data_IF_169735644049
#
_entry.id   IF_169735644049
#
_cell.length_a   1.000
_cell.length_b   1.000
_cell.length_c   1.000
_cell.angle_alpha   90.00
_cell.angle_beta   90.00
_cell.angle_gamma   90.00
#
_symmetry.space_group_name_H-M   'P 1'
#
loop_
_entity.id
_entity.type
_entity.pdbx_description
1 polymer ?
#
# COMPACT_ATOMS: atom_id res chain seq x y z
N UNK A 1 -6.58 -16.95 -31.33
CA UNK A 1 -7.11 -16.17 -30.75
C UNK A 1 -6.59 -15.72 -28.85
N UNK A 2 -6.47 -17.07 -28.41
CA UNK A 2 -5.77 -16.69 -26.99
C UNK A 2 -4.72 -16.18 -27.18
N UNK A 3 -3.53 -16.52 -28.03
CA UNK A 3 -2.02 -16.27 -27.79
C UNK A 3 -2.71 -14.38 -28.30
N UNK A 4 -3.24 -14.30 -29.48
CA UNK A 4 -3.67 -12.92 -29.76
C UNK A 4 -4.11 -11.99 -28.55
N UNK A 5 -5.31 -12.65 -27.65
CA UNK A 5 -5.00 -12.10 -26.34
C UNK A 5 -3.95 -11.79 -25.57
N UNK A 6 -3.08 -12.54 -24.86
CA UNK A 6 -2.18 -12.68 -24.08
C UNK A 6 -1.22 -11.07 -24.40
N UNK A 7 -1.05 -11.40 -26.19
CA UNK A 7 0.20 -10.10 -26.60
C UNK A 7 -0.84 -8.89 -26.87
N UNK A 8 -1.97 -8.79 -26.54
CA UNK A 8 -2.72 -7.61 -26.58
C UNK A 8 -2.61 -6.90 -25.03
N UNK A 9 -2.97 -8.05 -24.29
CA UNK A 9 -2.63 -7.51 -22.63
C UNK A 9 -1.17 -6.91 -22.34
N UNK A 10 -0.25 -8.05 -22.76
CA UNK A 10 1.09 -8.01 -22.58
C UNK A 10 1.58 -6.60 -22.86
N UNK A 11 1.37 -6.09 -24.07
CA UNK A 11 1.26 -4.70 -25.20
C UNK A 11 0.72 -3.14 -24.17
N UNK A 12 -0.29 -3.94 -23.82
CA UNK A 12 -1.49 -2.98 -22.62
C UNK A 12 -0.53 -2.35 -21.43
N UNK A 13 -0.44 -3.97 -20.84
CA UNK A 13 0.45 -3.41 -19.57
C UNK A 13 1.83 -2.55 -20.09
N UNK A 14 2.55 -2.93 -20.72
CA UNK A 14 3.53 -2.52 -21.51
C UNK A 14 4.19 -1.29 -20.68
N UNK A 15 2.48 -0.28 -21.90
CA UNK A 15 2.35 0.73 -22.19
C UNK A 15 1.97 1.66 -20.63
N UNK A 16 1.12 1.21 -19.84
CA UNK A 16 1.41 1.46 -18.89
C UNK A 16 2.61 1.84 -17.87
N UNK A 17 3.13 0.69 -17.95
CA UNK A 17 4.10 0.70 -16.82
C UNK A 17 5.72 1.69 -17.61
N UNK A 18 5.05 2.23 -18.93
CA UNK A 18 6.03 3.03 -19.55
C UNK A 18 5.26 4.40 -19.24
N UNK A 19 3.90 4.28 -18.97
CA UNK A 19 3.15 5.56 -18.74
C UNK A 19 3.55 6.18 -17.19
N UNK A 20 3.62 5.23 -16.26
CA UNK A 20 3.96 5.39 -15.04
C UNK A 20 5.55 5.63 -14.52
N UNK A 21 6.14 5.11 -15.57
CA UNK A 21 7.43 5.33 -15.59
C UNK A 21 8.17 6.64 -15.77
N UNK A 22 7.71 7.31 -16.75
CA UNK A 22 7.68 8.52 -17.20
C UNK A 22 6.79 9.82 -16.25
N UNK A 23 5.76 9.15 -15.65
CA UNK A 23 5.33 10.31 -14.34
C UNK A 23 5.84 10.56 -13.24
N UNK A 24 7.72 9.72 -13.06
CA UNK A 24 8.41 9.28 -12.26
C UNK A 24 7.80 8.43 -10.55
N UNK A 25 6.54 7.60 -10.88
CA UNK A 25 6.24 6.69 -9.96
C UNK A 25 7.46 5.47 -10.04
N UNK A 26 7.41 5.06 -8.87
CA UNK A 26 8.57 4.37 -8.21
C UNK A 26 8.19 3.22 -7.87
N UNK A 27 7.04 3.31 -6.91
CA UNK A 27 5.96 2.19 -6.31
C UNK A 27 4.31 2.14 -6.72
N UNK A 28 4.31 0.99 -7.30
CA UNK A 28 2.50 0.73 -7.11
C UNK A 28 2.24 -0.42 -5.89
N UNK A 29 1.28 0.55 -5.51
CA UNK A 29 0.41 -0.24 -4.21
C UNK A 29 -1.09 -0.71 -5.04
N UNK A 30 -1.16 -2.20 -4.87
CA UNK A 30 -2.03 -2.54 -5.33
C UNK A 30 -3.12 -3.57 -4.34
N UNK A 31 -4.38 -3.13 -4.04
CA UNK A 31 -5.17 -4.07 -3.11
C UNK A 31 -5.32 -5.87 -3.62
N UNK A 32 -5.00 -6.20 -5.10
CA UNK A 32 -5.30 -7.09 -6.04
C UNK A 32 -4.00 -7.82 -5.76
N UNK A 33 -3.85 -9.26 -5.78
CA UNK A 33 -2.72 -9.86 -6.48
C UNK A 33 -2.47 -9.51 -7.80
N UNK A 34 -0.91 -9.26 -8.33
CA UNK A 34 -0.53 -8.79 -9.82
C UNK A 34 -0.53 -9.71 -10.32
N UNK A 35 -0.56 -10.60 -11.68
CA UNK A 35 -0.46 -11.07 -12.80
C UNK A 35 1.15 -11.04 -13.34
N UNK A 36 2.23 -12.40 -13.22
CA UNK A 36 3.47 -11.97 -13.69
C UNK A 36 4.00 -11.38 -14.77
N UNK A 37 2.97 -10.86 -15.59
CA UNK A 37 3.77 -10.13 -16.60
C UNK A 37 3.64 -8.54 -16.06
N UNK A 38 2.38 -8.42 -15.30
CA UNK A 38 2.75 -6.96 -14.41
C UNK A 38 3.68 -6.82 -13.79
N UNK A 39 4.22 -7.91 -12.76
CA UNK A 39 5.30 -8.14 -12.41
C UNK A 39 6.74 -7.70 -13.14
N UNK A 40 6.90 -8.48 -13.93
CA UNK A 40 7.38 -8.36 -15.50
C UNK A 40 7.80 -7.03 -15.83
N UNK A 41 6.70 -6.47 -16.20
CA UNK A 41 7.12 -5.06 -16.96
C UNK A 41 7.08 -3.83 -15.50
N UNK A 42 6.71 -4.21 -14.41
CA UNK A 42 6.84 -3.26 -13.81
C UNK A 42 8.75 -3.17 -12.93
N UNK A 43 8.94 -4.40 -13.01
CA UNK A 43 10.70 -4.43 -13.32
C UNK A 43 11.51 -4.10 -13.83
N UNK A 44 11.16 -4.42 -15.69
CA UNK A 44 11.48 -3.97 -16.34
C UNK A 44 11.60 -2.13 -16.56
N UNK A 45 10.62 -1.74 -15.95
CA UNK A 45 10.60 -0.45 -16.14
C UNK A 45 10.80 0.90 -14.76
N UNK A 46 11.60 -0.40 -13.98
CA UNK A 46 12.17 0.24 -12.83
C UNK A 46 11.07 0.56 -11.63
N UNK A 47 9.78 0.00 -11.89
CA UNK A 47 8.81 0.02 -10.62
C UNK A 47 8.84 -0.74 -9.66
N UNK A 48 8.60 -0.53 -8.23
CA UNK A 48 7.69 -1.18 -7.56
C UNK A 48 6.68 -1.68 -7.32
N UNK A 49 6.62 -3.03 -7.08
CA UNK A 49 5.02 -3.44 -6.70
C UNK A 49 4.77 -4.14 -5.23
N UNK A 50 3.79 -3.18 -4.34
CA UNK A 50 3.20 -4.14 -3.25
C UNK A 50 1.98 -4.14 -3.79
N UNK A 51 1.60 -5.54 -3.49
CA UNK A 51 -0.08 -6.45 -3.74
C UNK A 51 -0.28 -7.31 -2.16
N UNK A 52 -1.83 -7.13 -2.76
CA UNK A 52 -2.84 -7.53 -2.13
C UNK A 52 -3.08 -6.62 -0.74
N UNK A 53 -2.86 -5.64 -0.72
CA UNK A 53 -3.38 -4.67 0.21
C UNK A 53 -4.98 -5.19 1.00
N UNK A 54 -4.92 -4.80 1.97
CA UNK A 54 -6.77 -4.90 2.32
C UNK A 54 -7.44 -3.79 1.99
N UNK A 55 -8.53 -3.62 1.57
CA UNK A 55 -9.70 -2.85 1.82
C UNK A 55 -9.09 -1.60 3.13
N UNK A 56 -8.87 -1.68 4.18
CA UNK A 56 -8.22 -1.29 5.44
C UNK A 56 -6.94 -0.47 5.14
N UNK A 57 -5.80 -1.09 4.96
CA UNK A 57 -4.54 -0.77 4.70
C UNK A 57 -5.04 0.46 3.09
N UNK A 58 -5.36 0.58 2.07
CA UNK A 58 -5.44 1.30 1.09
C UNK A 58 -6.82 2.49 1.79
N UNK A 59 -7.73 2.32 2.91
CA UNK A 59 -8.10 3.52 3.28
C UNK A 59 -7.37 4.02 4.20
N UNK A 60 -6.48 3.63 5.23
CA UNK A 60 -5.35 4.11 6.13
C UNK A 60 -4.34 5.26 4.72
N UNK A 61 -4.08 4.30 3.71
CA UNK A 61 -2.82 5.12 2.69
C UNK A 61 -3.68 6.05 2.35
N UNK A 62 -5.14 6.38 2.14
CA UNK A 62 -5.69 7.76 1.43
C UNK A 62 -5.39 8.31 2.72
N UNK A 63 -6.13 8.08 3.83
CA UNK A 63 -6.17 9.07 4.88
C UNK A 63 -5.02 9.85 5.34
N UNK A 64 -3.61 8.76 4.70
CA UNK A 64 -2.45 9.52 5.08
C UNK A 64 -2.18 10.36 4.54
N UNK A 65 -2.33 10.35 2.66
CA UNK A 65 -1.49 10.48 1.56
C UNK A 65 -2.40 11.40 1.24
N UNK A 66 -3.64 11.89 1.83
CA UNK A 66 -5.36 12.72 0.78
C UNK A 66 -5.15 12.26 -0.56
N UNK A 67 -4.66 11.17 -0.66
CA UNK A 67 -4.91 10.91 -2.22
C UNK A 67 -6.32 9.65 -2.10
N UNK A 68 -6.83 9.68 -3.71
CA UNK A 68 -7.75 8.39 -3.95
C UNK A 68 -7.00 7.51 -4.56
N UNK A 69 -7.61 6.27 -4.88
CA UNK A 69 -6.53 5.09 -5.83
C UNK A 69 -6.68 5.50 -7.36
N UNK A 70 -6.23 5.42 -7.55
CA UNK A 70 -5.71 5.39 -9.32
C UNK A 70 -6.34 4.51 -9.75
N UNK A 71 -7.83 4.69 -10.57
CA UNK A 71 -8.34 3.92 -11.18
C UNK A 71 -9.08 4.21 -12.85
N UNK A 72 -8.38 4.41 -13.72
CA UNK A 72 -8.03 4.30 -14.77
C UNK A 72 -9.73 4.33 -15.65
N UNK A 73 -10.20 4.92 -16.02
CA UNK A 73 -11.58 4.84 -17.38
C UNK A 73 -11.19 4.22 -18.22
N UNK A 74 -11.50 2.98 -18.14
CA UNK A 74 -12.11 2.27 -20.13
C UNK A 74 -10.46 1.76 -20.74
N UNK A 75 -10.11 2.27 -21.97
CA UNK A 75 -9.18 2.14 -22.36
C UNK A 75 -7.96 3.15 -22.34
N UNK A 76 -8.12 3.83 -21.51
CA UNK A 76 -7.43 4.94 -21.47
C UNK A 76 -6.16 4.82 -20.86
N UNK A 77 -4.93 4.23 -21.04
CA UNK A 77 -4.01 3.61 -20.08
C UNK A 77 -3.10 5.29 -20.04
N UNK A 78 -3.12 6.18 -21.06
CA UNK A 78 -2.79 7.49 -20.84
C UNK A 78 -3.61 8.80 -20.17
N UNK A 79 -4.31 8.28 -19.63
CA UNK A 79 -5.10 9.18 -18.35
C UNK A 79 -4.15 10.02 -17.49
N UNK A 80 -4.58 11.17 -16.87
CA UNK A 80 -3.77 12.18 -16.33
C UNK A 80 -3.32 11.34 -15.22
N UNK A 81 -2.07 10.95 -14.93
CA UNK A 81 -1.89 10.82 -13.57
C UNK A 81 -1.94 12.61 -12.30
N UNK A 82 -2.74 12.51 -12.37
CA UNK A 82 -3.58 13.57 -11.32
C UNK A 82 -2.43 14.16 -10.03
N UNK A 83 -2.59 12.94 -9.77
CA UNK A 83 -1.64 12.61 -8.04
C UNK A 83 -0.84 11.61 -7.44
N UNK A 84 -0.12 12.03 -7.02
CA UNK A 84 1.02 11.04 -6.53
C UNK A 84 1.14 11.40 -5.27
N UNK A 85 1.75 9.92 -4.59
CA UNK A 85 2.19 10.41 -3.02
C UNK A 85 3.81 10.09 -2.75
N UNK A 86 4.21 10.60 -1.90
CA UNK A 86 6.11 10.68 -1.22
C UNK A 86 5.51 9.27 -0.91
N UNK A 87 6.11 8.51 -0.79
CA UNK A 87 7.06 7.20 -0.07
C UNK A 87 8.29 7.94 1.03
N UNK A 88 8.49 7.90 1.82
CA UNK A 88 9.64 8.33 2.55
C UNK A 88 10.91 7.30 2.55
N UNK A 89 10.27 6.02 2.50
CA UNK A 89 10.84 4.64 2.49
C UNK A 89 9.89 3.29 1.80
N UNK A 90 10.52 2.92 1.56
CA UNK A 90 10.13 1.27 1.36
C UNK A 90 11.16 -0.01 1.44
N UNK A 91 10.92 -0.55 2.23
CA UNK A 91 11.59 -1.84 2.64
C UNK A 91 11.16 -3.17 3.18
N UNK A 92 11.52 -4.00 2.36
CA UNK A 92 10.91 -5.15 2.83
C UNK A 92 11.34 -6.51 4.23
N UNK A 93 10.20 -6.59 5.21
CA UNK A 93 10.24 -7.17 6.43
C UNK A 93 9.96 -8.72 6.47
N UNK A 94 11.14 -9.28 7.28
CA UNK A 94 10.75 -10.32 7.03
C UNK A 94 10.53 -11.19 8.79
N UNK A 95 9.61 -11.08 8.57
CA UNK A 95 8.98 -11.70 10.30
C UNK A 95 8.87 -13.13 10.43
N UNK A 96 9.81 -13.61 10.86
CA UNK A 96 9.53 -15.09 10.99
C UNK A 96 9.86 -15.39 9.46
N UNK A 97 8.52 -16.17 8.95
CA UNK A 97 8.12 -17.10 8.14
C UNK A 97 7.45 -16.17 6.97
N UNK A 98 6.88 -14.83 7.62
CA UNK A 98 6.12 -13.59 6.88
C UNK A 98 6.69 -12.57 6.29
N UNK A 99 6.86 -12.83 4.88
CA UNK A 99 6.95 -11.39 4.03
C UNK A 99 6.25 -10.16 4.26
N UNK A 100 6.48 -8.82 4.78
CA UNK A 100 6.19 -8.31 5.24
C UNK A 100 6.65 -6.63 4.10
N UNK A 101 5.80 -5.61 3.98
CA UNK A 101 6.67 -4.64 3.69
C UNK A 101 6.44 -2.94 4.33
N UNK A 102 7.58 -2.50 5.26
CA UNK A 102 7.61 -1.27 5.52
C UNK A 102 7.31 0.21 4.75
N UNK A 103 6.60 0.50 4.70
CA UNK A 103 6.33 1.68 3.58
C UNK A 103 6.12 3.28 5.10
N UNK A 104 6.92 4.17 4.74
CA UNK A 104 6.60 5.49 4.78
C UNK A 104 6.31 6.12 3.88
N UNK A 105 5.42 7.18 4.64
CA UNK A 105 4.56 8.29 4.08
C UNK A 105 4.87 9.45 4.47
N UNK A 106 5.13 10.40 3.35
CA UNK A 106 5.15 12.08 4.18
C UNK A 106 3.63 12.56 4.35
N UNK A 107 3.13 12.39 5.19
CA UNK A 107 1.65 12.67 5.77
C UNK A 107 1.62 14.24 5.22
N UNK A 108 0.34 14.21 4.73
CA UNK A 108 -0.08 15.98 4.28
C UNK A 108 -1.44 16.27 5.48
N UNK A 109 -1.71 15.47 6.60
CA UNK A 109 -2.22 16.24 7.29
C UNK A 109 -1.93 16.24 8.83
N UNK A 110 -2.55 16.67 9.74
CA UNK A 110 -1.97 16.34 11.15
C UNK A 110 -2.07 14.75 11.52
N UNK A 111 -2.53 14.01 11.11
CA UNK A 111 -2.61 12.39 11.57
C UNK A 111 -1.11 11.88 11.18
N UNK A 112 -0.83 11.46 12.29
CA UNK A 112 0.63 10.15 12.37
C UNK A 112 0.44 9.20 12.76
N UNK A 113 0.08 8.11 11.91
CA UNK A 113 -0.45 6.95 12.18
C UNK A 113 1.31 6.30 12.80
N UNK A 114 1.11 5.62 13.75
CA UNK A 114 2.27 4.88 13.91
C UNK A 114 1.90 2.99 13.85
N UNK A 115 2.15 2.36 13.68
CA UNK A 115 2.09 0.97 13.53
C UNK A 115 3.03 0.63 14.30
N UNK A 116 2.68 -0.62 15.14
CA UNK A 116 3.24 -1.35 16.28
C UNK A 116 2.85 -2.68 15.63
N UNK A 117 3.95 -3.72 15.59
CA UNK A 117 4.19 -4.75 15.35
C UNK A 117 4.60 -5.38 16.57
N UNK A 118 3.74 -7.03 16.68
CA UNK A 118 3.91 -7.84 17.96
C UNK A 118 3.96 -8.84 17.05
N UNK A 119 5.20 -9.91 17.96
CA UNK A 119 6.01 -10.94 17.50
C UNK A 119 5.97 -11.99 18.91
N UNK A 120 5.19 -12.83 18.90
CA UNK A 120 5.16 -13.66 19.99
C UNK A 120 5.39 -14.77 18.80
N UNK A 121 5.55 -16.16 20.10
CA UNK A 121 6.22 -17.15 19.84
C UNK A 121 4.64 -18.32 19.27
N UNK A 122 3.67 -18.05 19.53
CA UNK A 122 2.15 -18.46 19.31
C UNK A 122 1.28 -17.29 18.51
N UNK A 123 0.36 -17.67 17.67
CA UNK A 123 -0.60 -16.41 18.06
C UNK A 123 -1.69 -16.13 19.14
N UNK A 124 -1.94 -16.98 19.90
CA UNK A 124 -2.40 -16.94 20.67
C UNK A 124 -1.93 -15.57 21.74
N UNK A 125 -0.55 -15.84 21.73
CA UNK A 125 -0.05 -14.58 22.70
C UNK A 125 0.25 -13.66 22.03
N UNK A 126 0.52 -13.34 20.92
CA UNK A 126 -0.12 -11.97 20.20
C UNK A 126 -1.41 -11.69 20.34
N UNK A 127 -2.79 -12.40 20.05
CA UNK A 127 -3.68 -12.35 20.67
C UNK A 127 -3.82 -11.41 21.82
N UNK A 128 -3.60 -12.22 23.14
CA UNK A 128 -3.35 -11.29 24.37
C UNK A 128 -2.52 -10.22 24.26
N UNK A 129 -1.75 -9.81 23.79
CA UNK A 129 -0.20 -8.36 23.83
C UNK A 129 -1.44 -7.30 23.10
N UNK A 130 -2.29 -7.55 22.16
CA UNK A 130 -3.23 -6.94 21.08
C UNK A 130 -4.35 -6.38 22.08
N UNK A 131 -4.89 -7.21 22.99
CA UNK A 131 -6.07 -6.78 23.93
C UNK A 131 -5.16 -6.29 25.08
N UNK A 132 -4.19 -6.50 25.38
CA UNK A 132 -3.37 -5.61 26.54
C UNK A 132 -3.30 -4.18 25.88
N UNK A 133 -2.91 -3.98 25.27
CA UNK A 133 -2.32 -2.85 24.47
C UNK A 133 -3.68 -2.11 23.87
N UNK A 134 -4.05 -2.50 23.58
CA UNK A 134 -5.74 -1.82 22.97
C UNK A 134 -6.68 -1.36 24.63
N UNK A 135 -6.69 -1.81 25.40
CA UNK A 135 -6.66 -1.68 26.68
C UNK A 135 -6.14 -0.38 27.48
N UNK A 136 -4.59 -0.60 27.19
CA UNK A 136 -3.94 0.33 27.79
C UNK A 136 -3.99 1.78 27.15
N UNK A 137 -3.93 1.43 25.60
CA UNK A 137 -4.21 2.70 24.53
C UNK A 137 -5.05 3.58 24.82
N UNK A 138 -6.53 2.78 25.14
CA UNK A 138 -8.16 3.34 25.20
C UNK A 138 -8.03 3.62 26.59
N UNK A 139 -6.92 3.23 27.94
CA UNK A 139 -6.98 4.02 29.24
C UNK A 139 -6.18 5.35 29.22
N UNK A 140 -4.97 5.32 28.01
CA UNK A 140 -4.49 6.40 28.31
C UNK A 140 -5.23 7.67 27.44
N UNK A 141 -5.93 7.31 26.32
CA UNK A 141 -6.97 7.92 25.45
C UNK A 141 -8.19 8.52 26.46
N UNK A 142 -8.48 7.93 27.31
CA UNK A 142 -9.10 8.79 28.37
C UNK A 142 -8.82 9.34 29.57
N UNK A 143 -7.49 9.37 29.77
CA UNK A 143 -6.73 10.25 30.74
C UNK A 143 -6.61 11.77 30.11
N UNK A 144 -6.28 11.37 28.75
CA UNK A 144 -6.04 12.66 27.85
C UNK A 144 -7.30 13.45 26.98
N UNK A 145 -8.56 12.87 27.63
CA UNK A 145 -9.70 13.75 27.15
C UNK A 145 -9.87 14.51 28.09
N UNK A 146 -9.79 15.70 27.86
CA UNK A 146 -10.12 16.89 28.75
C UNK A 146 -11.53 16.28 29.12
N UNK A 147 -11.96 16.82 30.45
CA UNK A 147 -13.40 16.87 30.64
C UNK A 147 -13.62 18.15 30.04
N UNK A 148 -14.57 18.30 29.14
CA UNK A 148 -15.10 19.41 28.60
C UNK A 148 -16.02 20.33 29.71
N UNK A 149 -15.19 21.24 29.99
CA UNK A 149 -15.84 22.73 30.76
C UNK A 149 -16.62 23.30 30.01
#
# INVERSE_FOLDING_TARGET
>A
QYQASLHWIARRVEALMKHLQSNNVKLLLSNVRQDEVVIYYAKLYGISVVESLSSEEVALICEITGLSPYAPFGDNIHGEITETAVATFCRPLLLGSRRCVHIGFTSVCTFQPHCLILCGPVDGVNEQHADALQGAFTMLQQLFKTVDQ
#
